data_IF_541058940228
#
_entry.id   IF_541058940228
#
_cell.length_a   1.000
_cell.length_b   1.000
_cell.length_c   1.000
_cell.angle_alpha   90.00
_cell.angle_beta   90.00
_cell.angle_gamma   90.00
#
_symmetry.space_group_name_H-M   'P 1'
#
loop_
_entity.id
_entity.type
_entity.pdbx_description
1 polymer ?
#
# COMPACT_ATOMS: atom_id res chain seq x y z
N UNK A 1 -7.64 24.28 24.09
CA UNK A 1 -7.93 23.60 23.62
C UNK A 1 -9.40 22.67 23.41
N UNK A 2 -9.75 22.64 22.64
CA UNK A 2 -11.08 22.39 22.64
C UNK A 2 -11.36 20.60 23.13
N UNK A 3 -12.14 20.64 24.03
CA UNK A 3 -12.76 19.62 24.89
C UNK A 3 -13.07 18.45 24.10
N UNK A 4 -13.60 18.57 22.64
CA UNK A 4 -14.43 17.09 21.85
C UNK A 4 -13.09 16.77 21.43
N UNK A 5 -12.04 17.44 21.01
CA UNK A 5 -10.69 17.00 20.46
C UNK A 5 -10.11 16.18 21.42
N UNK A 6 -10.01 16.67 22.91
CA UNK A 6 -9.25 15.99 23.71
C UNK A 6 -9.73 14.69 23.70
N UNK A 7 -11.65 14.53 23.79
CA UNK A 7 -12.21 13.65 24.10
C UNK A 7 -11.71 12.26 23.14
N UNK A 8 -11.82 12.75 21.57
CA UNK A 8 -11.73 12.48 20.79
C UNK A 8 -10.54 11.23 20.64
N UNK A 9 -9.39 11.86 20.65
CA UNK A 9 -8.21 11.14 21.01
C UNK A 9 -7.90 10.19 21.75
N UNK A 10 -8.63 10.86 23.23
CA UNK A 10 -8.53 10.03 24.42
C UNK A 10 -9.13 8.53 24.19
N UNK A 11 -10.07 8.69 23.48
CA UNK A 11 -11.04 7.43 22.86
C UNK A 11 -10.39 6.80 21.91
N UNK A 12 -9.32 7.16 21.27
CA UNK A 12 -8.68 6.87 19.71
C UNK A 12 -7.85 6.14 20.52
N UNK A 13 -7.00 6.61 21.21
CA UNK A 13 -5.58 6.24 21.94
C UNK A 13 -5.91 5.00 22.84
N UNK A 14 -7.38 4.70 23.73
CA UNK A 14 -7.69 3.53 24.15
C UNK A 14 -7.86 2.19 23.40
N UNK A 15 -9.26 2.99 22.09
CA UNK A 15 -8.72 1.93 21.37
C UNK A 15 -7.96 1.54 20.75
N UNK A 16 -6.73 1.99 20.23
CA UNK A 16 -5.68 1.44 19.94
C UNK A 16 -4.99 0.57 20.83
N UNK A 17 -5.00 0.81 22.14
CA UNK A 17 -4.21 0.04 23.29
C UNK A 17 -5.13 -1.29 22.87
N UNK A 18 -6.39 -1.09 23.36
CA UNK A 18 -7.28 -2.48 23.04
C UNK A 18 -7.09 -3.27 22.14
N UNK A 19 -7.02 -2.78 20.70
CA UNK A 19 -7.11 -3.41 19.47
C UNK A 19 -5.68 -4.16 19.48
N UNK A 20 -4.23 -3.68 20.18
CA UNK A 20 -3.36 -4.89 20.52
C UNK A 20 -3.59 -5.89 21.74
N UNK A 21 -4.51 -5.68 22.32
CA UNK A 21 -4.82 -6.72 24.09
C UNK A 21 -5.67 -7.54 23.23
N UNK A 22 -7.07 -7.45 22.52
CA UNK A 22 -8.09 -8.35 21.69
C UNK A 22 -8.26 -9.05 20.42
N UNK A 23 -7.94 -9.98 20.28
CA UNK A 23 -7.92 -10.70 19.29
C UNK A 23 -8.91 -10.50 18.45
N UNK A 24 -10.13 -10.80 19.03
CA UNK A 24 -11.62 -10.22 18.25
C UNK A 24 -12.07 -8.98 17.94
N UNK A 25 -10.93 -7.64 18.43
CA UNK A 25 -11.46 -6.53 17.69
C UNK A 25 -12.29 -6.10 18.20
N UNK A 26 -13.24 -6.78 19.47
CA UNK A 26 -14.71 -6.33 19.92
C UNK A 26 -14.23 -5.13 20.99
N UNK A 27 -15.25 -3.55 20.52
CA UNK A 27 -14.60 -2.68 21.20
C UNK A 27 -15.91 -2.89 22.68
N UNK A 28 -15.56 -2.18 23.78
CA UNK A 28 -16.66 -1.45 24.81
C UNK A 28 -17.85 -1.09 23.65
N UNK A 29 -19.14 -1.43 24.42
CA UNK A 29 -20.42 -0.35 24.18
C UNK A 29 -20.23 1.04 24.50
N UNK A 30 -21.04 1.93 23.59
CA UNK A 30 -21.64 3.34 23.64
C UNK A 30 -21.31 3.61 25.45
N UNK A 31 -22.17 2.36 26.17
CA UNK A 31 -22.47 3.38 27.44
C UNK A 31 -21.76 2.74 28.02
N UNK A 32 -20.79 1.44 28.28
CA UNK A 32 -19.30 1.81 29.07
C UNK A 32 -18.21 2.49 28.74
N UNK A 33 -17.90 2.81 27.57
CA UNK A 33 -17.12 4.35 27.13
C UNK A 33 -17.77 5.62 27.89
N UNK A 34 -18.49 5.48 27.55
CA UNK A 34 -19.50 6.26 28.40
C UNK A 34 -18.89 6.53 30.04
N UNK A 35 -19.15 5.86 30.60
CA UNK A 35 -18.95 5.70 31.68
C UNK A 35 -17.08 5.91 32.04
N UNK A 36 -16.65 5.30 31.18
CA UNK A 36 -15.07 4.91 31.51
C UNK A 36 -14.43 6.84 31.12
N UNK A 37 -14.61 7.24 30.25
CA UNK A 37 -14.65 8.36 30.23
C UNK A 37 -15.05 9.27 30.58
N UNK A 38 -16.15 9.27 31.66
CA UNK A 38 -16.61 10.20 32.54
C UNK A 38 -17.26 11.43 31.61
N UNK A 39 -18.69 10.66 30.03
CA UNK A 39 -18.71 11.58 29.37
C UNK A 39 -20.17 11.37 29.39
N UNK A 40 -20.65 12.09 28.29
CA UNK A 40 -22.18 11.63 27.67
C UNK A 40 -22.54 10.55 26.48
N UNK A 41 -23.19 9.29 26.06
CA UNK A 41 -22.99 8.39 25.35
C UNK A 41 -23.19 9.05 23.84
N UNK A 42 -23.92 10.43 23.74
CA UNK A 42 -24.00 11.03 22.81
C UNK A 42 -22.61 11.55 22.17
N UNK A 43 -21.71 11.62 22.98
CA UNK A 43 -20.18 12.37 22.74
C UNK A 43 -19.93 11.29 22.27
N UNK A 44 -19.50 9.92 23.04
CA UNK A 44 -19.23 8.87 22.52
C UNK A 44 -19.86 8.31 21.06
N UNK A 45 -20.86 8.14 20.83
CA UNK A 45 -21.64 7.90 19.54
C UNK A 45 -21.24 9.31 18.54
N UNK A 46 -20.59 10.19 18.62
CA UNK A 46 -19.68 11.18 17.96
C UNK A 46 -18.42 10.81 17.47
N UNK A 47 -17.61 10.52 18.55
CA UNK A 47 -16.15 10.02 18.68
C UNK A 47 -16.20 8.91 17.56
N UNK A 48 -16.91 8.20 18.23
CA UNK A 48 -17.09 6.35 17.50
C UNK A 48 -17.60 6.75 16.04
N UNK A 49 -18.63 7.33 15.50
CA UNK A 49 -18.85 7.65 14.32
C UNK A 49 -17.56 8.23 13.46
N UNK A 50 -17.40 9.04 13.81
CA UNK A 50 -15.67 10.21 13.15
C UNK A 50 -14.61 8.81 12.99
N UNK A 51 -14.39 7.80 13.91
CA UNK A 51 -13.86 6.32 13.82
C UNK A 51 -14.22 5.43 12.69
N UNK A 52 -15.63 5.75 12.50
CA UNK A 52 -16.42 4.56 11.40
C UNK A 52 -15.60 5.35 10.34
N UNK A 53 -16.03 6.80 10.11
CA UNK A 53 -15.62 7.31 9.31
C UNK A 53 -14.02 7.76 8.41
N UNK A 54 -13.47 7.72 9.61
CA UNK A 54 -11.83 6.94 9.40
C UNK A 54 -11.47 5.74 8.82
N UNK A 55 -12.55 4.93 8.67
CA UNK A 55 -11.90 3.22 8.59
C UNK A 55 -11.62 2.44 9.87
N UNK A 56 -11.64 2.90 10.82
CA UNK A 56 -11.00 2.32 11.89
C UNK A 56 -11.52 1.47 12.95
N UNK A 57 -13.21 1.85 12.65
CA UNK A 57 -14.23 1.23 13.29
C UNK A 57 -15.09 0.45 12.01
N UNK A 58 -15.58 -0.37 12.52
CA UNK A 58 -16.75 -1.07 11.79
C UNK A 58 -18.04 -1.49 12.55
N UNK A 59 -19.45 -1.01 12.20
CA UNK A 59 -20.15 -1.16 12.42
C UNK A 59 -21.08 -2.91 12.06
N UNK A 60 -20.69 -3.47 13.57
CA UNK A 60 -21.10 -4.78 12.74
C UNK A 60 -22.76 -5.29 13.64
N UNK A 61 -23.66 -5.55 12.60
CA UNK A 61 -25.39 -5.79 13.13
C UNK A 61 -25.18 -6.70 14.33
N UNK A 62 -25.53 -6.70 15.62
CA UNK A 62 -25.76 -7.81 17.07
C UNK A 62 -24.46 -7.88 17.41
N UNK A 63 -23.62 -7.01 16.69
CA UNK A 63 -21.68 -7.64 17.49
C UNK A 63 -21.51 -6.12 17.96
N UNK A 64 -21.93 -4.84 17.28
CA UNK A 64 -21.51 -3.86 18.17
C UNK A 64 -20.42 -2.96 17.26
N UNK A 65 -19.68 -2.47 18.16
CA UNK A 65 -18.74 -2.09 16.53
C UNK A 65 -17.19 -2.82 16.83
N UNK A 66 -16.55 -3.00 16.09
CA UNK A 66 -15.91 -3.55 15.85
C UNK A 66 -14.36 -2.64 15.16
N UNK A 67 -13.40 -3.09 16.07
CA UNK A 67 -12.01 -2.14 15.51
C UNK A 67 -11.33 -3.09 14.21
N UNK A 68 -11.75 -2.40 12.97
CA UNK A 68 -11.12 -2.67 11.74
C UNK A 68 -9.40 -3.20 11.88
N UNK A 69 -9.24 -4.14 11.59
CA UNK A 69 -7.85 -4.44 11.34
C UNK A 69 -7.57 -3.39 10.01
N UNK A 70 -7.12 -2.46 10.08
CA UNK A 70 -6.42 -0.85 8.99
C UNK A 70 -5.86 -1.83 7.91
N UNK A 71 -6.80 -3.03 7.08
CA UNK A 71 -6.54 -3.30 6.17
C UNK A 71 -5.99 -2.03 4.75
N UNK A 72 -4.85 -2.48 4.52
CA UNK A 72 -4.78 -1.56 3.55
C UNK A 72 -5.48 -0.79 2.08
N UNK A 73 -6.25 -1.31 2.70
CA UNK A 73 -7.85 -1.13 1.16
C UNK A 73 -8.20 -0.69 1.70
N UNK A 74 -8.59 0.11 2.70
CA UNK A 74 -9.50 1.59 2.92
C UNK A 74 -8.61 2.84 3.89
N UNK A 75 -7.31 2.41 3.81
CA UNK A 75 -6.44 3.81 3.46
C UNK A 75 -6.43 4.17 1.80
N UNK A 76 -6.09 2.92 1.15
CA UNK A 76 -5.69 3.08 -0.27
C UNK A 76 -7.21 3.62 -0.80
N UNK A 77 -8.36 3.49 -0.83
CA UNK A 77 -9.59 4.13 -1.30
C UNK A 77 -9.75 6.04 -0.98
N UNK A 78 -9.19 6.19 0.30
CA UNK A 78 -9.13 7.66 0.75
C UNK A 78 -8.16 7.99 0.29
N UNK A 79 -6.79 7.48 -0.11
CA UNK A 79 -6.05 8.18 -0.71
C UNK A 79 -6.14 8.45 -2.03
N UNK A 80 -6.46 7.30 -2.76
CA UNK A 80 -6.92 7.46 -4.21
C UNK A 80 -7.81 8.47 -4.39
N UNK A 81 -9.00 8.38 -3.91
CA UNK A 81 -9.55 9.69 -3.80
C UNK A 81 -9.43 11.11 -3.68
N UNK A 82 -8.49 11.31 -2.64
CA UNK A 82 -7.61 12.35 -2.32
C UNK A 82 -6.30 13.24 -3.64
N UNK A 83 -6.01 11.88 -4.57
CA UNK A 83 -5.29 11.46 -5.51
C UNK A 83 -5.67 12.77 -6.35
N UNK A 84 -7.00 12.21 -6.84
CA UNK A 84 -8.07 12.91 -8.20
C UNK A 84 -8.07 13.83 -7.59
N UNK A 85 -8.83 14.28 -6.11
CA UNK A 85 -9.13 15.83 -5.89
C UNK A 85 -8.26 17.25 -6.03
N UNK A 86 -6.84 16.51 -5.66
CA UNK A 86 -5.37 17.28 -5.73
C UNK A 86 -5.09 17.66 -7.15
N UNK A 87 -5.65 16.65 -8.17
CA UNK A 87 -5.48 16.96 -9.68
C UNK A 87 -3.74 16.80 -9.48
N UNK A 88 -3.02 15.58 -8.71
CA UNK A 88 -1.93 15.70 -9.35
C UNK A 88 -1.47 14.79 -10.54
N UNK A 89 -0.34 15.27 -11.14
CA UNK A 89 -0.11 14.89 -12.54
C UNK A 89 0.68 13.31 -12.28
N UNK A 90 1.15 12.89 -13.91
CA UNK A 90 1.54 11.39 -13.61
C UNK A 90 2.72 11.72 -13.51
N UNK A 91 3.50 12.87 -14.19
CA UNK A 91 4.95 12.72 -13.73
C UNK A 91 5.42 12.95 -12.56
N UNK A 92 4.86 13.41 -11.51
CA UNK A 92 4.58 13.74 -9.90
C UNK A 92 4.62 12.16 -9.33
N UNK A 93 4.09 11.28 -9.87
CA UNK A 93 3.87 10.09 -9.63
C UNK A 93 4.79 10.03 -9.93
N UNK A 94 5.35 9.79 -11.43
CA UNK A 94 6.67 8.86 -11.57
C UNK A 94 8.06 9.74 -11.25
N UNK A 95 7.98 10.51 -10.61
CA UNK A 95 9.50 11.13 -9.57
C UNK A 95 8.99 10.64 -8.27
N UNK A 96 8.00 10.20 -7.51
CA UNK A 96 7.57 9.96 -6.25
C UNK A 96 7.97 8.14 -6.44
N UNK A 97 7.66 7.61 -7.26
CA UNK A 97 7.97 5.93 -7.98
C UNK A 97 9.44 5.79 -7.65
N UNK A 98 9.99 6.84 -8.87
CA UNK A 98 11.66 6.51 -8.63
C UNK A 98 12.34 6.83 -7.44
N UNK A 99 12.23 7.72 -6.51
CA UNK A 99 12.98 8.22 -5.63
C UNK A 99 12.42 6.78 -4.39
N UNK A 100 11.64 6.42 -4.37
CA UNK A 100 10.83 5.29 -3.46
C UNK A 100 11.72 4.04 -3.36
N UNK A 101 11.12 3.74 -5.22
CA UNK A 101 11.75 2.13 -5.48
C UNK A 101 13.19 2.03 -5.70
N UNK A 102 13.79 3.10 -5.79
CA UNK A 102 15.60 2.98 -5.53
C UNK A 102 15.85 2.95 -4.14
N UNK A 103 15.30 3.67 -3.39
CA UNK A 103 15.41 3.35 -1.83
C UNK A 103 15.22 2.34 -1.25
N UNK A 104 14.40 1.71 -1.75
CA UNK A 104 13.91 0.38 -1.09
C UNK A 104 15.15 -0.77 -1.87
N UNK A 105 15.10 -0.87 -2.88
CA UNK A 105 16.21 -1.80 -3.27
C UNK A 105 17.39 -2.78 -2.08
N UNK A 106 18.23 -1.36 -1.54
CA UNK A 106 19.48 -2.23 -0.11
C UNK A 106 19.06 -2.05 0.70
N UNK A 107 17.17 -1.95 1.23
CA UNK A 107 16.80 -2.58 2.03
C UNK A 107 16.69 -3.74 1.67
N UNK A 108 15.58 -4.05 0.08
CA UNK A 108 15.24 -5.63 -0.17
C UNK A 108 15.94 -6.43 -0.31
N UNK A 109 17.47 -5.96 -0.86
CA UNK A 109 18.78 -6.89 -1.26
C UNK A 109 19.32 -7.32 0.25
N UNK A 110 19.12 -6.26 1.24
CA UNK A 110 19.93 -7.01 2.79
C UNK A 110 18.87 -8.16 3.46
N UNK A 111 17.47 -8.28 3.12
CA UNK A 111 16.51 -8.80 3.98
C UNK A 111 15.54 -9.98 2.89
N UNK A 112 15.52 -9.61 1.68
CA UNK A 112 14.75 -11.05 0.44
C UNK A 112 15.26 -11.95 1.29
N UNK A 113 14.02 -12.78 1.28
CA UNK A 113 14.01 -13.85 1.84
C UNK A 113 13.25 -15.33 0.71
N UNK A 114 13.81 -16.38 0.52
CA UNK A 114 13.40 -17.40 -0.61
C UNK A 114 11.85 -16.94 -1.04
N UNK A 115 10.91 -17.43 -0.38
CA UNK A 115 9.86 -17.13 -0.43
C UNK A 115 9.24 -15.86 -1.14
N UNK A 116 10.15 -14.98 -1.20
CA UNK A 116 9.86 -13.88 -1.73
C UNK A 116 10.35 -13.52 -3.11
N UNK A 117 11.77 -14.34 -2.98
CA UNK A 117 12.36 -14.12 -4.64
C UNK A 117 11.64 -15.15 -5.25
N UNK A 118 10.93 -16.14 -5.21
CA UNK A 118 10.24 -17.12 -5.93
C UNK A 118 8.76 -16.65 -6.36
N UNK A 119 8.21 -15.80 -5.38
CA UNK A 119 7.09 -14.47 -5.95
C UNK A 119 7.66 -14.06 -7.25
N UNK A 120 8.32 -13.19 -6.72
CA UNK A 120 9.29 -11.92 -7.72
C UNK A 120 9.44 -12.93 -9.54
N UNK A 121 10.03 -14.34 -9.04
CA UNK A 121 10.37 -15.19 -10.17
C UNK A 121 9.17 -15.54 -11.21
N UNK A 122 8.04 -15.59 -10.46
CA UNK A 122 6.96 -16.05 -10.79
C UNK A 122 6.24 -14.98 -11.36
N UNK A 123 6.16 -13.86 -11.16
CA UNK A 123 5.34 -12.39 -11.58
C UNK A 123 6.90 -12.34 -13.20
N UNK A 124 8.06 -12.20 -13.06
CA UNK A 124 8.49 -12.14 -14.22
C UNK A 124 8.18 -13.22 -15.66
N UNK A 125 7.83 -14.38 -14.97
CA UNK A 125 7.32 -15.58 -15.90
C UNK A 125 6.05 -15.16 -16.51
N UNK A 126 4.84 -14.61 -15.51
CA UNK A 126 3.99 -14.13 -15.55
C UNK A 126 3.54 -12.93 -16.97
N UNK A 127 4.27 -12.05 -16.30
CA UNK A 127 4.61 -10.52 -17.28
C UNK A 127 4.88 -11.81 -18.88
N UNK A 128 5.73 -12.17 -18.50
CA UNK A 128 6.38 -13.08 -20.15
C UNK A 128 5.29 -14.10 -20.85
N UNK A 129 4.31 -14.47 -20.16
CA UNK A 129 3.45 -15.68 -20.58
C UNK A 129 2.23 -14.93 -20.86
N UNK A 130 1.73 -13.59 -20.58
CA UNK A 130 0.98 -12.98 -20.56
C UNK A 130 1.53 -11.90 -21.68
N UNK A 131 3.10 -11.74 -22.16
CA UNK A 131 2.81 -10.29 -22.71
C UNK A 131 1.90 -9.67 -23.85
N UNK A 132 0.96 -10.75 -24.47
CA UNK A 132 0.30 -10.51 -25.50
C UNK A 132 -0.68 -9.95 -25.08
N UNK A 133 -1.24 -9.70 -23.89
CA UNK A 133 -2.42 -9.10 -22.77
C UNK A 133 -2.15 -8.13 -22.06
N UNK A 134 -1.67 -7.27 -22.60
CA UNK A 134 -1.40 -5.55 -22.01
C UNK A 134 -1.56 -5.62 -20.57
N UNK A 135 -3.07 -5.83 -20.23
CA UNK A 135 -3.54 -5.42 -19.24
C UNK A 135 -3.44 -6.40 -18.24
N UNK A 136 -2.85 -7.74 -18.28
CA UNK A 136 -2.16 -8.59 -17.89
C UNK A 136 -1.24 -8.28 -17.50
N UNK A 137 -0.29 -8.49 -18.18
CA UNK A 137 0.87 -8.34 -18.13
C UNK A 137 1.47 -7.09 -17.23
N UNK A 138 0.66 -5.52 -17.33
CA UNK A 138 0.56 -4.85 -16.59
C UNK A 138 0.07 -5.14 -14.70
N UNK A 139 -0.56 -5.84 -14.88
CA UNK A 139 -1.09 -6.29 -13.30
C UNK A 139 0.42 -7.00 -12.82
N UNK A 140 0.54 -7.90 -13.52
CA UNK A 140 2.21 -8.81 -13.06
C UNK A 140 3.22 -7.98 -12.58
N UNK A 141 3.14 -6.86 -13.95
CA UNK A 141 4.50 -5.74 -13.72
C UNK A 141 3.91 -5.01 -12.50
N UNK A 142 3.33 -4.42 -11.83
CA UNK A 142 2.80 -4.00 -10.60
C UNK A 142 3.09 -4.87 -9.69
N UNK A 143 2.72 -5.39 -9.78
CA UNK A 143 2.81 -6.71 -8.19
C UNK A 143 4.25 -7.38 -8.08
N UNK A 144 5.21 -7.16 -9.29
CA UNK A 144 6.30 -6.95 -9.25
C UNK A 144 7.33 -5.97 -8.44
N UNK A 145 6.93 -4.91 -8.53
CA UNK A 145 7.24 -4.03 -7.59
C UNK A 145 6.56 -3.79 -6.12
N UNK A 146 5.13 -4.03 -6.20
CA UNK A 146 4.90 -4.07 -4.73
C UNK A 146 5.34 -5.43 -3.83
N UNK A 147 5.92 -6.42 -4.41
CA UNK A 147 6.72 -7.49 -4.14
C UNK A 147 8.24 -7.02 -3.24
N UNK A 148 8.76 -5.90 -4.26
CA UNK A 148 10.29 -5.70 -3.51
C UNK A 148 9.94 -4.68 -2.67
N UNK A 149 8.74 -3.59 -2.82
CA UNK A 149 8.66 -3.02 -1.40
C UNK A 149 7.75 -3.44 -0.40
N UNK A 150 7.66 -5.05 -0.43
CA UNK A 150 7.39 -5.97 1.04
C UNK A 150 8.75 -6.77 1.26
N UNK A 151 9.52 -6.72 0.28
CA UNK A 151 10.97 -7.27 0.35
C UNK A 151 12.02 -6.47 1.10
N UNK A 152 11.33 -4.96 1.54
CA UNK A 152 12.25 -4.12 1.80
C UNK A 152 11.83 -4.22 3.83
N UNK A 153 11.41 -5.03 3.97
CA UNK A 153 10.58 -5.77 5.58
C UNK A 153 10.43 -4.23 6.44
N UNK A 154 10.19 -2.63 5.56
CA UNK A 154 9.74 -1.96 5.92
C UNK A 154 8.30 -1.16 5.90
N UNK A 155 7.91 -1.65 7.11
CA UNK A 155 6.01 -1.54 7.07
C UNK A 155 5.38 0.09 6.62
N UNK A 156 6.15 0.69 6.98
CA UNK A 156 5.71 2.30 6.80
C UNK A 156 6.23 2.67 5.63
N UNK A 157 6.80 2.11 4.75
CA UNK A 157 7.40 1.85 2.90
C UNK A 157 6.70 1.37 2.44
N UNK A 158 5.64 0.27 3.13
CA UNK A 158 4.50 -0.57 2.28
C UNK A 158 3.74 0.48 2.20
N UNK A 159 2.93 1.83 3.05
CA UNK A 159 2.27 2.61 3.00
C UNK A 159 1.74 3.24 1.12
N UNK A 160 3.27 3.27 0.83
CA UNK A 160 3.62 3.80 -0.82
C UNK A 160 3.13 2.82 -1.54
N UNK A 161 2.80 1.36 -1.24
CA UNK A 161 1.87 0.45 -2.09
C UNK A 161 1.12 1.14 -2.60
N UNK A 162 -0.07 1.98 -1.92
CA UNK A 162 -1.09 2.69 -2.72
C UNK A 162 -0.85 3.46 -3.55
N UNK A 163 0.47 4.21 -3.03
CA UNK A 163 0.72 5.61 -4.10
C UNK A 163 1.29 4.48 -5.71
N UNK A 164 2.10 3.41 -5.73
CA UNK A 164 2.08 2.55 -6.52
C UNK A 164 0.79 2.34 -7.85
N UNK A 165 -0.35 1.42 -6.58
CA UNK A 165 -1.64 1.23 -7.06
C UNK A 165 -1.89 2.09 -8.20
N UNK A 166 -2.21 3.23 -7.37
CA UNK A 166 -2.60 4.53 -7.90
C UNK A 166 -1.97 4.97 -9.34
N UNK A 167 -0.42 4.88 -9.63
CA UNK A 167 0.09 5.33 -10.67
C UNK A 167 -0.31 4.56 -11.89
N UNK A 168 -0.46 3.13 -11.56
CA UNK A 168 -0.66 1.97 -12.41
C UNK A 168 -1.90 2.03 -12.67
N UNK A 169 -3.31 2.18 -12.32
CA UNK A 169 -4.48 2.64 -12.34
C UNK A 169 -4.38 3.80 -13.45
N UNK A 170 -3.94 5.03 -13.22
CA UNK A 170 -3.65 6.00 -14.22
C UNK A 170 -3.04 6.03 -15.64
N UNK A 171 -1.89 5.42 -15.33
CA UNK A 171 -1.42 4.67 -16.82
C UNK A 171 -2.01 3.59 -17.41
N UNK A 172 -3.10 3.33 -16.97
CA UNK A 172 -3.52 1.35 -17.82
C UNK A 172 -3.76 2.26 -19.13
N UNK A 173 -4.15 3.52 -19.06
CA UNK A 173 -4.97 4.07 -20.60
C UNK A 173 -4.14 4.34 -21.34
N UNK A 174 -3.35 4.32 -21.36
CA UNK A 174 -1.99 4.47 -21.65
C UNK A 174 -1.20 3.20 -22.11
N UNK A 175 -1.02 2.53 -21.77
CA UNK A 175 -0.25 1.42 -22.42
C UNK A 175 -0.56 0.66 -23.51
N UNK A 176 0.86 0.26 -24.73
CA UNK A 176 0.85 0.49 -25.67
C UNK A 176 -0.21 -1.04 -26.29
N UNK A 177 -0.72 -0.59 -27.17
CA UNK A 177 -1.84 -1.51 -27.42
C UNK A 177 -0.96 -2.60 -28.28
N UNK A 178 -0.92 -4.17 -28.14
CA UNK A 178 -0.81 -4.48 -28.18
C UNK A 178 1.01 -4.98 -28.77
N UNK A 179 1.66 -4.43 -27.78
CA UNK A 179 2.99 -4.50 -28.19
C UNK A 179 3.78 -5.36 -27.15
N UNK A 180 3.82 -6.48 -27.08
CA UNK A 180 4.07 -7.91 -26.69
C UNK A 180 5.29 -7.61 -26.49
N UNK A 181 6.25 -6.51 -26.98
CA UNK A 181 7.70 -6.78 -27.14
C UNK A 181 7.93 -5.57 -25.92
N UNK A 182 7.17 -4.53 -25.84
CA UNK A 182 7.22 -3.95 -24.90
C UNK A 182 7.22 -4.39 -23.29
N UNK A 183 6.31 -5.70 -23.16
CA UNK A 183 6.55 -6.32 -21.57
C UNK A 183 7.43 -7.72 -21.80
N UNK A 184 8.10 -8.31 -22.87
CA UNK A 184 9.19 -9.01 -23.24
C UNK A 184 10.61 -8.06 -22.36
N UNK A 185 10.46 -6.88 -23.03
CA UNK A 185 11.73 -6.23 -22.64
C UNK A 185 11.59 -5.61 -20.94
N UNK A 186 10.51 -5.17 -20.37
CA UNK A 186 10.23 -5.11 -19.49
C UNK A 186 10.15 -5.81 -17.93
N UNK A 187 10.07 -7.38 -18.20
CA UNK A 187 10.40 -8.57 -17.76
C UNK A 187 11.86 -9.28 -17.61
N UNK A 188 12.79 -8.51 -18.78
CA UNK A 188 14.25 -8.85 -19.00
C UNK A 188 14.90 -7.81 -18.10
N UNK A 189 14.91 -6.80 -18.27
CA UNK A 189 15.31 -5.69 -17.15
C UNK A 189 14.77 -6.07 -15.67
N UNK A 190 13.54 -6.09 -15.65
CA UNK A 190 13.40 -6.59 -14.07
C UNK A 190 13.98 -7.69 -13.30
N UNK A 191 14.23 -8.74 -14.63
CA UNK A 191 14.95 -9.90 -14.30
C UNK A 191 16.46 -10.03 -13.97
N UNK A 192 17.06 -8.49 -14.91
CA UNK A 192 18.50 -8.16 -14.79
C UNK A 192 18.39 -7.40 -13.21
N UNK A 193 17.49 -6.95 -12.93
CA UNK A 193 17.21 -6.07 -11.65
C UNK A 193 17.88 -6.93 -10.02
N UNK A 194 16.84 -8.08 -9.99
CA UNK A 194 16.31 -9.12 -9.57
C UNK A 194 18.24 -10.09 -9.70
N UNK A 195 18.54 -10.39 -10.31
CA UNK A 195 19.98 -11.37 -10.70
C UNK A 195 20.68 -10.12 -9.52
N UNK A 196 21.16 -8.57 -9.93
CA UNK A 196 22.01 -8.00 -9.02
C UNK A 196 21.52 -8.15 -7.55
N UNK A 197 20.26 -8.11 -7.24
CA UNK A 197 19.48 -7.84 -5.80
C UNK A 197 20.23 -9.59 -5.33
N UNK A 198 19.79 -10.57 -6.04
CA UNK A 198 20.22 -11.83 -5.87
C UNK A 198 21.65 -12.02 -5.25
N UNK A 199 22.51 -11.11 -6.05
CA UNK A 199 24.16 -11.26 -5.61
C UNK A 199 24.44 -9.98 -4.51
N UNK A 200 23.68 -9.32 -4.07
CA UNK A 200 23.97 -8.58 -3.14
C UNK A 200 24.43 -7.39 -3.62
N UNK A 201 24.21 -6.84 -4.99
CA UNK A 201 24.91 -5.76 -4.99
C UNK A 201 23.73 -4.95 -5.82
N UNK A 202 23.53 -3.95 -4.05
CA UNK A 202 22.37 -3.31 -4.48
C UNK A 202 22.60 -2.15 -5.10
N UNK A 203 23.81 -1.42 -5.12
CA UNK A 203 23.96 -0.21 -6.08
C UNK A 203 23.76 -0.66 -7.56
N UNK A 204 24.04 -1.46 -7.90
CA UNK A 204 23.55 -2.19 -9.24
C UNK A 204 22.40 -1.67 -9.45
N UNK A 205 21.66 -2.41 -8.99
CA UNK A 205 20.27 -3.09 -8.49
C UNK A 205 19.36 -1.80 -8.95
N UNK A 206 19.96 -0.83 -7.65
CA UNK A 206 19.03 0.44 -7.64
C UNK A 206 19.30 1.46 -8.83
N UNK A 207 20.65 1.77 -9.47
CA UNK A 207 21.31 1.96 -10.91
C UNK A 207 19.85 1.63 -12.17
N UNK A 208 19.89 0.17 -12.36
CA UNK A 208 19.42 -0.80 -13.11
C UNK A 208 17.50 -0.15 -13.09
N UNK A 209 17.10 -0.45 -11.51
CA UNK A 209 15.88 -0.12 -11.31
C UNK A 209 15.28 1.77 -11.58
N UNK A 210 16.53 2.76 -11.76
CA UNK A 210 16.25 4.15 -12.15
C UNK A 210 15.92 3.80 -13.34
N UNK A 211 17.00 3.50 -13.96
CA UNK A 211 16.97 3.22 -15.88
C UNK A 211 15.54 3.00 -16.14
N UNK A 212 15.13 1.44 -15.61
CA UNK A 212 13.62 0.99 -15.93
C UNK A 212 12.90 1.94 -15.67
N UNK A 213 12.30 2.87 -14.47
CA UNK A 213 11.44 3.60 -14.44
C UNK A 213 11.60 4.97 -15.16
N UNK A 214 12.50 5.11 -15.62
CA UNK A 214 12.64 6.55 -16.38
C UNK A 214 12.84 6.29 -18.21
N UNK A 215 12.34 4.76 -18.45
CA UNK A 215 11.89 4.35 -19.71
C UNK A 215 11.24 4.27 -19.83
N UNK A 216 10.01 4.02 -18.98
CA UNK A 216 8.88 3.59 -19.02
C UNK A 216 8.09 5.32 -18.99
N UNK A 217 8.50 5.93 -20.25
CA UNK A 217 8.08 6.76 -20.30
C UNK A 217 6.14 6.77 -21.45
N UNK A 218 5.57 7.29 -20.33
CA UNK A 218 3.92 6.95 -20.44
C UNK A 218 3.57 8.62 -21.84
#
# INVERSE_FOLDING_TARGET
MDKRKELFESIKDYLLDEANRKADGRIETETELATRFNTSRYKVRQALSTLVQMGMLERAPRRGSLLKNVGQSSINDQLLMQFDLSGFDISEFTEARILVECAIIPLATRRIFPAILSKLENELRLIEENADNPQIADQHDRDFHLLLLQASGNRVLQVFSDVLIAYFEKTRESLPDNDCQYFLDTASKQREILSYIKKGDAQMASELMRVHLLEKKI
#
